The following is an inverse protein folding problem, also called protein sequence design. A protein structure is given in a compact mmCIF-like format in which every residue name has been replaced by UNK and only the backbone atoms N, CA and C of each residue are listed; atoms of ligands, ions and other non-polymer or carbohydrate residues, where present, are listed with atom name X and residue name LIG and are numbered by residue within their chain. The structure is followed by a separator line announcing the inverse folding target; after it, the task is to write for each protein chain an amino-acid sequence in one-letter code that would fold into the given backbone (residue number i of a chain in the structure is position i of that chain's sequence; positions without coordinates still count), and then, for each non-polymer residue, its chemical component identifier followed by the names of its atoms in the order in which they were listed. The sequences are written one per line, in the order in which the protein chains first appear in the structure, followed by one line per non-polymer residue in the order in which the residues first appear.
data_IF_099004150164
#
_entry.id   IF_099004150164
#
_cell.length_a   1.000
_cell.length_b   1.000
_cell.length_c   1.000
_cell.angle_alpha   90.00
_cell.angle_beta   90.00
_cell.angle_gamma   90.00
#
_symmetry.space_group_name_H-M   'P 1'
#
loop_
_entity.id
_entity.type
_entity.pdbx_description
1 polymer ?
#
# COMPACT_ATOMS: atom_id res chain seq x y z
N UNK A 1 19.83 -13.10 -18.16
CA UNK A 1 20.02 -11.70 -18.07
C UNK A 1 19.80 -12.08 -16.60
N UNK A 2 20.19 -11.54 -15.40
CA UNK A 2 19.90 -11.12 -14.04
C UNK A 2 19.03 -10.04 -14.09
N UNK A 3 18.06 -10.01 -12.75
CA UNK A 3 16.54 -9.39 -12.61
C UNK A 3 17.44 -7.96 -12.58
N UNK A 4 16.94 -6.97 -12.51
CA UNK A 4 17.07 -6.02 -11.79
C UNK A 4 17.06 -5.26 -10.84
N UNK A 5 17.26 -4.77 -9.79
CA UNK A 5 16.35 -4.09 -8.25
C UNK A 5 15.86 -3.10 -8.43
N UNK A 6 14.26 -3.55 -8.56
CA UNK A 6 13.29 -3.12 -8.94
C UNK A 6 12.50 -2.09 -7.30
N UNK A 7 12.91 -0.46 -7.43
CA UNK A 7 12.40 0.08 -6.17
C UNK A 7 11.68 1.04 -6.44
N UNK A 8 10.46 0.70 -7.67
CA UNK A 8 9.39 1.27 -7.82
C UNK A 8 8.48 1.08 -6.78
N UNK A 9 7.97 2.69 -6.54
CA UNK A 9 6.66 2.89 -5.51
C UNK A 9 5.43 2.06 -5.90
N UNK A 10 4.82 1.60 -6.98
CA UNK A 10 4.32 1.00 -7.81
C UNK A 10 3.74 1.37 -8.84
N UNK A 11 3.22 0.22 -9.93
CA UNK A 11 3.57 -0.99 -9.66
C UNK A 11 5.23 -1.19 -8.93
N UNK A 12 4.80 -2.38 -8.04
CA UNK A 12 6.25 -2.75 -7.42
C UNK A 12 7.22 -3.51 -8.11
N UNK A 13 8.34 -4.07 -7.42
CA UNK A 13 8.75 -5.70 -7.29
C UNK A 13 7.83 -6.77 -6.70
N UNK A 14 7.56 -7.87 -7.73
CA UNK A 14 7.03 -9.46 -6.85
C UNK A 14 7.77 -9.97 -6.67
N UNK A 15 7.42 -11.07 -6.05
CA UNK A 15 8.61 -12.34 -5.44
C UNK A 15 8.57 -13.31 -6.73
N UNK A 16 10.08 -13.45 -6.90
CA UNK A 16 10.27 -14.28 -8.03
C UNK A 16 9.89 -15.70 -8.11
N UNK A 17 9.64 -16.03 -7.31
CA UNK A 17 8.92 -17.58 -7.07
C UNK A 17 7.66 -17.34 -7.33
N UNK A 18 6.58 -16.29 -7.18
CA UNK A 18 5.07 -15.86 -7.81
C UNK A 18 5.28 -16.27 -9.38
N UNK A 19 6.43 -15.02 -9.73
CA UNK A 19 6.72 -15.07 -11.03
C UNK A 19 6.79 -16.08 -12.10
N UNK A 20 7.62 -16.81 -11.44
CA UNK A 20 7.94 -18.33 -11.76
C UNK A 20 6.49 -19.17 -12.02
N UNK A 21 5.94 -19.70 -10.90
CA UNK A 21 4.82 -20.30 -10.52
C UNK A 21 3.92 -20.28 -11.88
N UNK A 22 3.87 -18.48 -12.32
CA UNK A 22 2.52 -17.72 -12.86
C UNK A 22 3.05 -18.18 -14.35
N UNK A 23 4.56 -17.80 -14.75
CA UNK A 23 4.59 -18.56 -16.08
C UNK A 23 4.66 -20.09 -16.01
N UNK A 24 4.98 -20.67 -15.42
CA UNK A 24 4.72 -22.50 -15.37
C UNK A 24 2.87 -22.09 -15.80
N UNK A 25 2.18 -22.02 -15.21
CA UNK A 25 1.08 -22.16 -15.33
C UNK A 25 0.62 -21.34 -16.36
N UNK A 26 1.08 -20.41 -16.78
CA UNK A 26 0.58 -19.21 -18.09
C UNK A 26 0.10 -19.83 -19.17
N UNK A 27 -0.20 -21.41 -19.80
CA UNK A 27 -1.03 -21.98 -20.86
C UNK A 27 -1.84 -22.91 -20.43
N UNK A 28 -1.41 -23.65 -19.10
CA UNK A 28 -1.83 -24.48 -18.64
C UNK A 28 -2.46 -24.34 -16.95
N UNK A 29 -3.42 -23.69 -16.33
CA UNK A 29 -3.17 -23.93 -15.15
C UNK A 29 -3.73 -25.30 -14.50
N UNK A 30 -3.37 -25.79 -14.09
CA UNK A 30 -3.24 -27.17 -13.12
C UNK A 30 -4.01 -28.13 -13.63
N UNK A 31 -3.55 -28.16 -15.02
CA UNK A 31 -4.38 -29.32 -16.69
C UNK A 31 -5.67 -29.25 -16.51
N UNK A 32 -6.25 -27.88 -16.36
CA UNK A 32 -7.34 -27.55 -17.37
C UNK A 32 -7.10 -27.20 -18.78
N UNK A 33 -6.24 -27.16 -19.24
CA UNK A 33 -6.03 -26.93 -20.71
C UNK A 33 -5.79 -25.27 -21.02
N UNK A 34 -6.12 -24.40 -20.58
CA UNK A 34 -6.45 -23.01 -20.19
C UNK A 34 -5.65 -21.80 -19.52
N UNK A 35 -5.32 -20.92 -19.75
CA UNK A 35 -4.62 -19.80 -18.93
C UNK A 35 -5.76 -19.25 -18.57
N UNK A 36 -5.25 -18.66 -16.86
CA UNK A 36 -6.38 -18.10 -15.98
C UNK A 36 -6.77 -16.65 -16.81
N UNK A 37 -6.19 -16.31 -17.56
CA UNK A 37 -6.58 -14.91 -18.49
C UNK A 37 -7.76 -15.11 -19.39
N UNK A 38 -8.34 -16.31 -19.82
CA UNK A 38 -9.16 -16.67 -20.94
C UNK A 38 -10.06 -17.70 -19.79
N UNK A 39 -9.98 -18.24 -18.37
CA UNK A 39 -10.94 -18.63 -17.88
C UNK A 39 -11.98 -17.64 -17.63
N UNK A 40 -13.52 -18.61 -17.99
CA UNK A 40 -14.44 -17.49 -17.01
C UNK A 40 -14.44 -17.62 -15.80
N UNK A 41 -14.87 -16.47 -15.53
CA UNK A 41 -14.94 -16.03 -13.53
C UNK A 41 -16.07 -16.94 -13.05
N UNK A 42 -16.64 -17.40 -14.28
CA UNK A 42 -18.10 -18.45 -13.55
C UNK A 42 -17.39 -19.63 -13.53
N UNK A 43 -16.52 -19.97 -13.92
CA UNK A 43 -15.91 -21.72 -13.95
C UNK A 43 -15.82 -22.07 -12.75
N UNK A 44 -15.92 -23.07 -12.18
CA UNK A 44 -15.43 -24.01 -10.55
C UNK A 44 -14.11 -23.80 -10.99
N UNK A 45 -13.29 -23.72 -11.65
CA UNK A 45 -11.62 -23.73 -11.67
C UNK A 45 -11.79 -22.15 -10.88
N UNK A 46 -12.24 -21.08 -11.52
CA UNK A 46 -11.80 -19.68 -11.13
C UNK A 46 -12.42 -19.49 -9.85
N UNK A 47 -13.62 -20.02 -9.31
CA UNK A 47 -14.43 -19.82 -8.17
C UNK A 47 -13.64 -20.21 -7.08
N UNK A 48 -13.02 -21.41 -7.06
CA UNK A 48 -11.67 -22.48 -6.23
C UNK A 48 -10.39 -21.00 -6.24
N UNK A 49 -9.68 -20.47 -6.97
CA UNK A 49 -9.10 -19.60 -7.00
C UNK A 49 -9.30 -18.46 -6.12
N UNK A 50 -10.21 -17.91 -6.58
CA UNK A 50 -11.07 -16.56 -5.96
C UNK A 50 -11.43 -17.02 -4.00
N UNK A 51 -11.50 -17.74 -4.05
CA UNK A 51 -12.12 -18.93 -2.94
C UNK A 51 -10.89 -18.51 -1.90
N UNK A 52 -9.62 -19.48 -2.79
CA UNK A 52 -8.85 -19.50 -2.18
C UNK A 52 -7.72 -18.53 -1.42
N UNK A 53 -8.11 -17.05 -2.59
CA UNK A 53 -7.15 -15.96 -2.28
C UNK A 53 -7.92 -15.36 -1.09
N UNK A 54 -9.18 -15.14 -1.17
CA UNK A 54 -9.79 -14.75 0.42
C UNK A 54 -9.02 -15.46 1.75
N UNK A 55 -9.34 -16.86 1.73
CA UNK A 55 -8.99 -17.90 2.62
C UNK A 55 -7.89 -17.60 3.31
N UNK A 56 -6.55 -17.26 2.29
CA UNK A 56 -5.31 -17.66 2.44
C UNK A 56 -4.81 -15.52 2.89
N UNK A 57 -6.08 -14.37 2.88
CA UNK A 57 -5.77 -13.64 2.84
C UNK A 57 -6.42 -13.37 4.54
N UNK A 58 -7.67 -14.01 4.48
CA UNK A 58 -8.53 -13.95 6.06
C UNK A 58 -7.49 -15.16 6.79
N UNK A 59 -6.72 -15.81 6.64
CA UNK A 59 -5.81 -16.35 7.72
C UNK A 59 -4.40 -15.08 8.17
N UNK A 60 -4.16 -14.54 6.87
CA UNK A 60 -3.02 -14.26 7.14
C UNK A 60 -3.44 -13.00 8.27
N UNK A 61 -4.47 -12.09 8.09
CA UNK A 61 -4.71 -10.88 8.76
C UNK A 61 -5.48 -11.55 10.14
N UNK A 62 -5.98 -12.73 10.08
CA UNK A 62 -7.19 -12.45 11.23
C UNK A 62 -8.58 -12.36 11.19
N UNK A 63 -8.94 -12.14 9.83
CA UNK A 63 -9.80 -11.61 9.74
C UNK A 63 -11.41 -12.10 10.29
N UNK A 64 -11.49 -11.40 11.07
CA UNK A 64 -13.19 -11.81 11.79
C UNK A 64 -14.31 -11.84 10.73
N UNK A 65 -14.71 -12.98 11.54
CA UNK A 65 -16.10 -13.68 10.88
C UNK A 65 -16.84 -12.34 10.00
N UNK A 66 -17.25 -11.08 10.96
CA UNK A 66 -18.41 -10.03 10.60
C UNK A 66 -17.59 -9.00 9.77
N UNK A 67 -16.82 -9.33 8.36
CA UNK A 67 -16.31 -8.42 8.11
C UNK A 67 -16.15 -9.57 6.30
N UNK A 68 -16.61 -8.51 5.55
CA UNK A 68 -16.18 -8.54 3.78
C UNK A 68 -14.64 -8.97 3.16
N UNK A 69 -14.22 -9.58 2.71
CA UNK A 69 -13.00 -9.01 1.79
C UNK A 69 -13.87 -9.39 0.42
N UNK A 70 -13.37 -7.75 -0.27
CA UNK A 70 -14.11 -7.64 -1.76
C UNK A 70 -12.42 -7.66 -2.80
N UNK A 71 -12.88 -8.03 -3.85
CA UNK A 71 -11.82 -7.78 -4.89
C UNK A 71 -11.96 -6.90 -5.85
N UNK A 72 -12.02 -5.66 -6.14
CA UNK A 72 -12.70 -4.46 -6.94
C UNK A 72 -11.37 -4.22 -7.69
N UNK A 73 -12.10 -3.19 -8.98
CA UNK A 73 -10.99 -2.58 -9.50
C UNK A 73 -11.03 -0.93 -9.47
N UNK A 74 -10.58 -0.37 -10.28
CA UNK A 74 -10.52 1.31 -9.94
C UNK A 74 -9.39 1.69 -8.75
N UNK A 75 -8.66 1.03 -8.18
CA UNK A 75 -7.78 1.26 -7.63
C UNK A 75 -7.97 2.08 -6.03
N UNK A 76 -7.08 2.38 -5.27
CA UNK A 76 -7.23 3.10 -4.26
C UNK A 76 -8.15 4.76 -4.38
N UNK A 77 -7.99 5.02 -6.05
CA UNK A 77 -8.57 6.47 -6.05
C UNK A 77 -10.10 6.50 -6.04
N UNK A 78 -10.44 5.16 -6.55
CA UNK A 78 -11.56 4.99 -6.88
C UNK A 78 -12.48 4.68 -5.30
N UNK A 79 -11.58 3.97 -4.22
CA UNK A 79 -12.32 4.40 -3.16
C UNK A 79 -12.02 5.30 -2.69
N UNK A 80 -11.55 6.24 -2.87
CA UNK A 80 -11.53 7.74 -2.39
C UNK A 80 -13.35 8.49 -2.56
N UNK A 81 -13.63 7.97 -3.78
CA UNK A 81 -15.19 7.88 -3.92
C UNK A 81 -15.66 7.23 -3.18
N UNK A 82 -15.69 6.37 -3.38
CA UNK A 82 -16.64 4.80 -2.63
C UNK A 82 -16.86 5.18 -1.62
N UNK A 83 -15.61 5.21 -0.24
CA UNK A 83 -16.16 5.57 1.17
C UNK A 83 -16.90 6.66 1.19
N UNK A 84 -16.94 7.61 1.27
CA UNK A 84 -18.19 9.00 1.38
C UNK A 84 -19.46 8.32 0.66
N UNK A 85 -19.54 7.54 -0.38
CA UNK A 85 -20.40 7.39 -1.00
C UNK A 85 -21.56 6.36 -0.39
N UNK A 86 -20.29 5.79 0.46
CA UNK A 86 -21.39 4.23 1.26
C UNK A 86 -21.72 4.66 2.35
N UNK A 87 -20.66 5.28 3.27
CA UNK A 87 -20.49 5.67 4.68
C UNK A 87 -21.57 6.61 5.20
N UNK A 88 -21.25 7.73 4.07
CA UNK A 88 -22.04 8.90 4.97
C UNK A 88 -23.70 8.65 4.82
N UNK A 89 -24.10 9.28 6.79
CA UNK A 89 -25.30 9.37 6.79
C UNK A 89 -25.52 10.57 7.42
N UNK A 90 -24.53 11.48 8.12
CA UNK A 90 -24.75 12.48 8.41
C UNK A 90 -24.11 13.97 7.39
N UNK A 91 -22.92 12.71 6.44
CA UNK A 91 -22.73 13.28 5.37
C UNK A 91 -21.27 14.41 6.28
N UNK A 92 -20.53 13.96 6.69
CA UNK A 92 -19.29 14.13 7.56
C UNK A 92 -17.99 12.97 8.19
N UNK A 93 -17.11 13.84 7.25
CA UNK A 93 -15.88 13.03 7.63
C UNK A 93 -14.86 13.47 8.15
N UNK A 94 -14.05 12.74 8.84
CA UNK A 94 -13.05 13.19 9.91
C UNK A 94 -11.86 12.72 8.92
N UNK A 95 -11.02 13.98 8.16
CA UNK A 95 -9.63 13.47 7.67
C UNK A 95 -8.22 13.69 8.52
N UNK A 96 -7.28 12.99 8.86
CA UNK A 96 -6.19 12.95 8.78
C UNK A 96 -4.85 13.42 7.58
N UNK A 97 -4.82 14.36 7.73
CA UNK A 97 -3.96 14.86 5.94
C UNK A 97 -2.35 14.88 6.53
N UNK A 98 -1.59 13.38 6.17
CA UNK A 98 -0.19 13.34 6.23
C UNK A 98 -0.03 13.17 5.24
N UNK A 99 -0.30 13.44 3.84
CA UNK A 99 0.80 12.81 2.77
C UNK A 99 -0.83 13.28 1.53
N UNK A 100 -0.17 13.70 0.55
CA UNK A 100 -0.86 13.37 -0.40
C UNK A 100 -2.06 12.63 -0.62
N UNK A 101 -2.13 11.56 -0.76
CA UNK A 101 -3.34 10.43 -0.86
C UNK A 101 -3.98 10.60 -0.10
N UNK A 102 -3.81 11.25 1.49
CA UNK A 102 -5.20 11.45 2.05
C UNK A 102 -5.22 12.75 2.08
N UNK A 103 -4.93 14.05 1.15
CA UNK A 103 -5.39 15.14 0.65
C UNK A 103 -6.53 14.68 -0.26
N UNK A 104 -5.71 13.95 -1.04
CA UNK A 104 -7.05 13.46 -2.39
C UNK A 104 -7.88 12.84 -1.95
N UNK A 105 -7.94 11.64 -1.28
CA UNK A 105 -9.26 11.24 -0.29
C UNK A 105 -9.57 12.17 0.33
N UNK A 106 -9.31 13.38 1.02
CA UNK A 106 -10.34 14.29 1.67
C UNK A 106 -10.91 15.66 0.34
N UNK A 107 -10.14 15.59 -0.35
CA UNK A 107 -10.78 16.64 -1.56
C UNK A 107 -12.13 15.85 -2.29
N UNK A 108 -11.59 14.36 -2.35
CA UNK A 108 -12.68 13.50 -3.12
C UNK A 108 -14.02 13.87 -2.40
N UNK A 109 -13.77 13.12 -0.85
CA UNK A 109 -15.35 13.46 -0.13
C UNK A 109 -16.00 14.69 -0.10
N UNK A 110 -15.33 15.99 -0.20
CA UNK A 110 -15.90 17.33 -0.46
C UNK A 110 -16.93 17.29 -1.76
N UNK A 111 -17.28 16.63 -2.39
CA UNK A 111 -17.92 16.31 -3.34
C UNK A 111 -19.15 15.92 -3.35
N UNK A 112 -19.07 15.23 -2.30
CA UNK A 112 -20.59 14.32 -1.40
C UNK A 112 -20.64 14.30 -0.09
N UNK A 113 -20.42 15.76 0.56
CA UNK A 113 -20.82 16.03 2.00
C UNK A 113 -19.38 16.96 2.54
N UNK A 114 -19.60 17.24 3.83
CA UNK A 114 -18.47 17.98 4.65
C UNK A 114 -17.58 17.17 4.74
N UNK A 115 -16.14 17.35 4.53
CA UNK A 115 -14.40 16.67 4.83
C UNK A 115 -13.98 17.71 5.82
N UNK A 116 -13.75 17.53 7.40
CA UNK A 116 -13.00 18.00 8.24
C UNK A 116 -11.47 17.75 8.18
N UNK A 117 -10.98 18.86 7.50
CA UNK A 117 -8.84 18.27 8.32
C UNK A 117 -8.65 18.66 9.53
N UNK A 118 -8.70 17.61 10.28
CA UNK A 118 -8.74 17.60 11.77
C UNK A 118 -6.89 17.44 12.39
N UNK A 119 -6.54 17.03 11.67
CA UNK A 119 -4.91 16.93 11.97
C UNK A 119 -3.82 17.10 10.47
N UNK A 120 -2.96 17.77 10.25
CA UNK A 120 -2.12 17.60 9.62
C UNK A 120 -0.87 17.80 9.28
N UNK A 121 -0.03 17.31 8.78
CA UNK A 121 1.65 17.64 9.05
C UNK A 121 2.31 18.34 7.33
N UNK A 122 1.49 19.13 7.30
CA UNK A 122 1.64 20.14 5.52
C UNK A 122 2.62 20.91 6.24
N UNK A 123 2.74 21.41 7.55
CA UNK A 123 3.46 22.48 8.16
C UNK A 123 5.07 22.21 7.67
N UNK A 124 5.41 21.01 7.58
CA UNK A 124 6.68 20.79 7.45
C UNK A 124 6.96 19.28 6.66
N UNK A 125 6.02 19.55 5.25
CA UNK A 125 6.08 18.59 4.24
C UNK A 125 5.99 17.32 4.14
N UNK A 126 5.08 17.22 5.39
CA UNK A 126 4.72 15.43 5.53
C UNK A 126 5.71 14.41 6.44
N UNK A 127 6.73 15.10 6.62
CA UNK A 127 8.17 14.14 7.25
C UNK A 127 7.62 13.85 8.47
N UNK A 128 6.74 14.06 9.17
CA UNK A 128 6.22 13.71 10.34
C UNK A 128 4.70 13.00 10.90
N UNK A 129 4.15 12.37 11.59
CA UNK A 129 3.05 11.66 11.77
C UNK A 129 2.70 12.85 13.24
N UNK A 130 1.40 13.83 13.19
CA UNK A 130 1.11 14.51 14.33
C UNK A 130 0.16 13.58 14.97
N UNK A 131 0.69 14.29 16.55
CA UNK A 131 -0.13 13.83 17.79
C UNK A 131 -1.73 13.46 17.18
N UNK A 132 -1.85 11.98 17.71
CA UNK A 132 -2.90 11.58 17.14
C UNK A 132 -3.93 10.81 18.30
N UNK A 133 -3.57 11.62 19.57
CA UNK A 133 -3.86 10.80 20.79
C UNK A 133 -5.42 11.80 21.41
N UNK A 134 -5.39 12.66 21.08
CA UNK A 134 -6.24 13.59 21.06
C UNK A 134 -6.92 14.70 20.21
N UNK A 135 -7.85 13.72 18.77
CA UNK A 135 -7.55 15.28 18.02
C UNK A 135 -9.70 16.00 17.76
N UNK A 136 -9.74 16.38 17.28
CA UNK A 136 -11.28 17.45 17.62
C UNK A 136 -12.14 16.49 16.69
N UNK A 137 -12.08 15.43 16.85
CA UNK A 137 -13.30 14.60 16.02
C UNK A 137 -14.80 15.14 16.23
N UNK A 138 -15.06 15.34 15.29
CA UNK A 138 -16.42 15.74 14.75
C UNK A 138 -17.46 15.11 15.31
N UNK A 139 -18.48 15.67 16.80
CA UNK A 139 -19.45 14.66 17.29
C UNK A 139 -20.54 14.24 16.01
N UNK A 140 -20.97 14.49 14.78
CA UNK A 140 -21.50 13.94 13.72
C UNK A 140 -20.56 13.31 12.67
N UNK A 141 -19.53 13.00 13.23
CA UNK A 141 -18.55 12.59 11.78
C UNK A 141 -19.30 10.96 11.47
N UNK A 142 -19.22 10.45 10.32
CA UNK A 142 -19.35 9.49 10.26
C UNK A 142 -18.34 8.41 10.10
N UNK A 143 -17.29 8.56 9.93
CA UNK A 143 -15.68 8.10 10.24
C UNK A 143 -14.53 8.94 9.93
N UNK A 144 -13.62 8.43 10.59
CA UNK A 144 -12.37 8.89 10.45
C UNK A 144 -11.25 8.39 10.08
N UNK A 145 -10.84 9.45 8.41
CA UNK A 145 -9.59 8.79 7.94
C UNK A 145 -8.42 9.07 8.07
N UNK A 146 -7.74 7.84 7.85
CA UNK A 146 -6.01 8.21 7.61
C UNK A 146 -5.84 7.04 6.47
N UNK A 147 -4.31 8.18 5.93
CA UNK A 147 -3.35 7.30 4.88
C UNK A 147 -2.21 6.63 5.80
N UNK A 148 -2.46 5.10 6.23
CA UNK A 148 -1.82 4.57 7.21
C UNK A 148 -0.14 4.62 6.84
N UNK A 149 0.14 4.53 5.46
CA UNK A 149 1.95 4.88 4.83
C UNK A 149 1.72 5.32 4.09
N UNK A 150 2.67 6.57 4.21
CA UNK A 150 2.76 7.92 3.59
C UNK A 150 3.33 7.37 2.13
N UNK A 151 3.73 6.75 1.08
CA UNK A 151 4.20 6.56 -0.01
C UNK A 151 5.00 7.27 -0.28
N UNK A 152 4.42 8.96 -0.71
CA UNK A 152 5.60 9.70 -1.20
C UNK A 152 6.67 10.34 -0.40
N UNK A 153 6.15 10.49 1.10
CA UNK A 153 6.86 10.50 1.77
C UNK A 153 7.70 10.21 3.40
N UNK A 154 7.23 9.05 3.02
CA UNK A 154 8.07 7.91 3.98
C UNK A 154 7.65 7.91 4.97
N UNK A 155 6.33 8.68 5.79
CA UNK A 155 6.04 8.47 7.19
C UNK A 155 4.75 7.31 7.39
N UNK A 156 4.99 6.44 8.38
CA UNK A 156 3.95 5.33 8.82
C UNK A 156 3.42 5.73 10.29
N UNK A 157 1.93 6.00 10.42
CA UNK A 157 1.76 5.34 11.86
C UNK A 157 2.17 4.42 12.40
N UNK A 158 2.41 4.86 13.53
CA UNK A 158 3.18 3.78 14.41
C UNK A 158 1.74 3.45 15.86
N UNK A 159 1.05 4.31 15.59
CA UNK A 159 -0.29 3.96 16.67
C UNK A 159 -1.26 4.63 15.97
N UNK A 160 -2.43 3.95 16.30
CA UNK A 160 -3.89 4.18 15.83
C UNK A 160 -4.17 5.44 16.06
N UNK A 161 -5.20 6.47 15.84
CA UNK A 161 -5.87 7.57 16.27
C UNK A 161 -7.01 7.65 16.96
N UNK A 162 -7.02 8.05 18.27
CA UNK A 162 -8.27 8.16 19.28
C UNK A 162 -9.55 8.82 18.38
N UNK A 163 -10.40 7.88 17.88
CA UNK A 163 -11.61 8.38 16.90
C UNK A 163 -12.68 8.65 18.03
N UNK A 164 -12.61 8.70 18.99
CA UNK A 164 -13.91 8.81 19.90
C UNK A 164 -14.85 8.18 20.08
N UNK A 165 -14.64 6.84 19.14
CA UNK A 165 -15.70 5.55 18.91
C UNK A 165 -16.00 5.61 17.67
N UNK A 166 -15.74 6.41 16.96
CA UNK A 166 -15.82 6.74 15.31
C UNK A 166 -15.09 5.59 14.31
N UNK A 167 -16.05 5.28 13.45
CA UNK A 167 -15.39 4.16 12.28
C UNK A 167 -14.06 4.80 11.78
N UNK A 168 -13.19 3.89 11.86
CA UNK A 168 -11.92 3.98 10.97
C UNK A 168 -11.85 3.58 10.08
N UNK A 169 -11.07 4.62 9.03
CA UNK A 169 -11.38 4.42 7.51
C UNK A 169 -9.62 4.26 7.61
N UNK A 170 -9.09 3.53 6.89
CA UNK A 170 -7.77 3.40 6.13
C UNK A 170 -7.50 2.66 5.13
N UNK A 171 -6.81 3.71 4.04
CA UNK A 171 -5.93 3.38 3.14
C UNK A 171 -4.38 2.39 3.78
N UNK A 172 -4.53 1.40 3.18
CA UNK A 172 -2.79 0.79 3.80
C UNK A 172 -2.23 0.28 2.66
N UNK A 173 -2.48 0.93 1.31
CA UNK A 173 -2.24 0.12 -0.13
C UNK A 173 -0.54 0.36 0.19
N UNK A 174 0.60 1.03 0.48
CA UNK A 174 1.57 0.86 1.00
C UNK A 174 2.37 0.53 1.77
N UNK A 175 1.81 -0.78 2.85
CA UNK A 175 1.95 -1.26 3.95
C UNK A 175 0.88 -2.32 3.98
N UNK A 176 0.02 -2.59 2.96
CA UNK A 176 -1.19 -3.78 3.34
C UNK A 176 0.38 -4.85 3.22
N UNK A 177 -0.35 -6.27 4.51
CA UNK A 177 0.79 -7.23 4.68
C UNK A 177 1.77 -7.00 4.74
N UNK A 178 2.53 -5.51 5.22
CA UNK A 178 4.03 -6.10 5.65
C UNK A 178 4.46 -6.04 6.94
N UNK A 179 3.29 -6.10 7.66
CA UNK A 179 3.38 -6.58 9.19
C UNK A 179 1.94 -7.09 10.11
N UNK A 180 1.61 -7.75 10.95
CA UNK A 180 0.52 -8.07 11.55
C UNK A 180 -0.41 -6.52 11.59
N UNK A 181 -1.64 -6.64 11.21
CA UNK A 181 -2.33 -5.99 11.90
C UNK A 181 -3.96 -6.34 12.42
N UNK A 182 -4.34 -5.54 13.23
CA UNK A 182 -5.45 -5.77 14.10
C UNK A 182 -6.58 -5.40 12.91
N UNK A 183 -7.26 -6.51 12.37
CA UNK A 183 -8.53 -5.52 11.69
C UNK A 183 -9.64 -5.05 12.67
N UNK A 184 -9.92 -5.52 13.76
CA UNK A 184 -11.00 -5.26 14.39
C UNK A 184 -10.96 -3.55 14.86
N UNK A 185 -9.85 -3.34 14.40
CA UNK A 185 -9.66 -1.70 14.92
C UNK A 185 -10.38 -0.99 13.76
N UNK A 186 -10.69 -1.34 12.89
CA UNK A 186 -10.92 -0.58 11.86
C UNK A 186 -12.55 -1.28 11.49
N UNK A 187 -13.45 -0.24 10.75
CA UNK A 187 -14.44 -0.23 10.18
C UNK A 187 -14.19 -0.51 8.54
N UNK A 188 -13.43 -0.09 8.06
CA UNK A 188 -12.72 -0.43 6.35
C UNK A 188 -11.43 0.19 6.26
N UNK A 189 -10.71 -1.07 5.18
CA UNK A 189 -9.56 -0.89 5.04
C UNK A 189 -9.70 -1.01 3.40
N UNK A 190 -8.58 -0.43 2.91
CA UNK A 190 -8.93 -1.29 1.15
C UNK A 190 -7.18 -0.78 1.31
N UNK A 191 -6.56 -1.57 -0.21
CA UNK A 191 -5.43 -1.54 -0.14
C UNK A 191 -4.95 -1.91 -2.30
N UNK A 192 -4.56 -0.97 -2.47
CA UNK A 192 -4.34 -1.00 -3.84
C UNK A 192 -3.51 -2.44 -4.37
N UNK A 193 -3.55 -3.42 -4.57
CA UNK A 193 -2.59 -4.62 -4.94
C UNK A 193 -1.20 -4.24 -5.09
N UNK A 194 -1.43 -3.11 -6.70
CA UNK A 194 0.18 -3.19 -6.98
C UNK A 194 1.28 -2.57 -6.11
N UNK A 195 1.25 -2.26 -5.24
CA UNK A 195 2.07 -1.51 -4.31
C UNK A 195 3.54 -2.90 -3.75
N UNK A 196 2.64 -3.70 -2.78
CA UNK A 196 2.90 -4.56 -2.01
C UNK A 196 2.24 -6.54 -2.43
N UNK A 197 1.44 -6.44 -2.80
CA UNK A 197 0.59 -7.65 -2.94
C UNK A 197 0.31 -8.72 -4.22
N UNK A 198 0.52 -7.72 -5.13
CA UNK A 198 0.16 -8.02 -6.43
C UNK A 198 0.34 -7.37 -7.58
N UNK A 199 -0.08 -7.19 -8.67
CA UNK A 199 0.06 -6.31 -10.02
C UNK A 199 -0.99 -5.22 -9.96
N UNK A 200 -1.03 -4.25 -10.80
CA UNK A 200 -1.82 -3.18 -11.10
C UNK A 200 -3.01 -3.64 -11.48
N UNK A 201 -4.58 -2.87 -10.70
CA UNK A 201 -5.48 -3.43 -10.89
C UNK A 201 -6.54 -4.41 -10.46
N UNK A 202 -6.09 -4.18 -9.30
CA UNK A 202 -6.99 -4.86 -8.82
C UNK A 202 -6.72 -4.18 -7.16
N UNK A 203 -7.81 -3.75 -6.41
CA UNK A 203 -7.66 -2.60 -4.92
C UNK A 203 -8.79 -4.31 -3.81
N UNK A 204 -7.99 -3.95 -2.78
CA UNK A 204 -8.54 -5.30 -1.43
C UNK A 204 -9.72 -4.03 -1.20
N UNK A 205 -10.45 -4.58 -0.53
CA UNK A 205 -11.11 -3.97 0.38
C UNK A 205 -11.55 -5.14 1.61
N UNK A 206 -11.63 -4.76 2.83
CA UNK A 206 -12.11 -5.32 4.56
C UNK A 206 -12.79 -4.47 4.86
N UNK A 207 -14.05 -4.87 5.24
CA UNK A 207 -15.16 -3.97 5.26
C UNK A 207 -16.43 -5.00 6.17
N UNK A 208 -16.52 -4.18 7.66
CA UNK A 208 -17.56 -4.46 8.56
C UNK A 208 -18.52 -4.54 7.81
N UNK A 209 -19.21 -5.94 8.38
CA UNK A 209 -20.47 -6.13 7.38
C UNK A 209 -21.73 -5.04 7.95
N UNK A 210 -21.92 -4.53 9.45
CA UNK A 210 -23.10 -3.39 9.57
C UNK A 210 -22.75 -2.11 8.48
N UNK A 211 -21.38 -2.14 7.99
CA UNK A 211 -21.52 -0.68 6.75
C UNK A 211 -21.51 -1.12 5.50
N UNK A 212 -21.92 -2.41 5.59
CA UNK A 212 -22.53 -3.04 4.14
C UNK A 212 -24.13 -2.49 4.50
N UNK A 213 -24.73 -1.11 3.61
CA UNK A 213 -25.87 -0.68 3.67
C UNK A 213 -26.71 -0.56 2.63
N UNK A 214 -27.63 -0.47 2.43
CA UNK A 214 -28.82 -0.46 1.72
C UNK A 214 -29.26 1.21 1.33
N UNK A 215 -29.03 1.81 2.34
CA UNK A 215 -29.22 3.17 2.41
C UNK A 215 -27.58 3.97 2.26
N UNK A 216 -27.02 4.02 1.41
CA UNK A 216 -26.10 4.97 0.60
C UNK A 216 -26.80 6.12 -0.01
N UNK A 217 -25.87 6.86 0.06
CA UNK A 217 -26.17 8.66 -0.75
C UNK A 217 -27.09 8.11 -2.12
N UNK A 218 -28.21 8.52 -2.72
CA UNK A 218 -29.09 8.33 -3.52
C UNK A 218 -28.22 8.14 -4.76
N UNK A 219 -27.24 9.09 -5.12
CA UNK A 219 -26.67 9.22 -6.51
C UNK A 219 -25.79 7.70 -6.66
N UNK A 220 -25.55 7.02 -5.69
CA UNK A 220 -24.41 6.30 -5.68
C UNK A 220 -24.68 5.15 -7.02
N UNK A 221 -23.46 4.62 -7.66
CA UNK A 221 -23.91 3.79 -8.96
C UNK A 221 -23.87 2.75 -8.39
N UNK A 222 -24.54 1.67 -9.32
CA UNK A 222 -24.87 0.13 -8.79
C UNK A 222 -23.36 -0.07 -8.54
N UNK A 223 -22.35 0.16 -9.69
CA UNK A 223 -20.75 -0.50 -9.37
C UNK A 223 -20.06 0.38 -8.19
N UNK A 224 -20.34 0.99 -7.66
CA UNK A 224 -19.45 1.43 -6.79
C UNK A 224 -20.81 1.86 -5.44
N UNK A 225 -21.65 0.90 -5.04
CA UNK A 225 -21.87 0.16 -3.72
C UNK A 225 -21.13 -1.16 -3.46
N UNK A 226 -20.59 -1.00 -2.17
CA UNK A 226 -19.94 -2.38 -1.59
C UNK A 226 -20.75 -3.05 -1.39
N UNK A 227 -22.37 -3.52 -1.25
CA UNK A 227 -23.51 -4.06 -0.59
C UNK A 227 -23.40 -4.75 -2.72
N UNK A 228 -23.27 -4.15 -3.83
CA UNK A 228 -23.53 -5.13 -4.79
C UNK A 228 -22.40 -6.09 -5.11
N UNK A 229 -21.19 -5.67 -4.68
CA UNK A 229 -19.96 -6.26 -4.69
C UNK A 229 -20.22 -7.42 -3.29
N UNK A 230 -20.13 -7.08 -2.25
CA UNK A 230 -20.74 -8.46 -1.18
C UNK A 230 -21.45 -9.28 -1.34
N UNK A 231 -22.48 -8.84 -1.97
CA UNK A 231 -23.78 -9.98 -2.03
C UNK A 231 -23.71 -11.03 -3.29
N UNK A 232 -22.69 -10.50 -4.41
CA UNK A 232 -21.96 -10.85 -5.48
C UNK A 232 -20.39 -11.71 -5.13
N UNK A 233 -19.82 -11.46 -3.94
CA UNK A 233 -18.73 -12.35 -3.73
C UNK A 233 -17.56 -11.70 -4.63
N UNK A 234 -17.76 -10.17 -5.37
CA UNK A 234 -16.96 -10.03 -5.63
C UNK A 234 -17.21 -9.93 -6.97
N UNK A 235 -17.59 -11.10 -7.45
CA UNK A 235 -18.15 -11.61 -9.05
C UNK A 235 -19.28 -10.98 -9.74
N UNK A 236 -20.35 -9.48 -9.07
CA UNK A 236 -21.40 -9.23 -10.08
C UNK A 236 -21.03 -8.93 -11.41
N UNK A 237 -19.72 -8.56 -12.05
CA UNK A 237 -19.24 -8.61 -13.24
C UNK A 237 -18.15 -9.44 -13.26
N UNK A 238 -17.86 -9.31 -14.86
CA UNK A 238 -16.31 -9.60 -14.54
C UNK A 238 -14.89 -9.01 -13.71
N UNK A 239 -14.09 -9.71 -12.99
CA UNK A 239 -13.31 -9.34 -11.72
C UNK A 239 -11.78 -8.77 -12.80
N UNK A 240 -10.87 -8.39 -12.29
CA UNK A 240 -9.68 -8.65 -12.60
C UNK A 240 -8.94 -9.36 -12.36
N UNK A 241 -9.87 -10.93 -13.03
CA UNK A 241 -9.31 -12.16 -12.80
C UNK A 241 -8.15 -12.68 -12.49
N UNK A 242 -7.13 -12.31 -13.80
CA UNK A 242 -5.27 -12.53 -13.73
C UNK A 242 -4.35 -12.26 -12.32
N UNK A 243 -5.48 -10.17 -11.99
CA UNK A 243 -5.09 -10.14 -11.29
C UNK A 243 -4.86 -10.23 -9.72
N UNK A 244 -6.16 -11.10 -9.09
CA UNK A 244 -6.67 -11.44 -8.26
C UNK A 244 -5.80 -12.77 -7.91
N UNK A 245 -6.01 -13.83 -9.30
CA UNK A 245 -4.78 -15.12 -9.21
C UNK A 245 -2.83 -14.88 -8.62
N UNK A 246 -2.30 -13.62 -9.04
CA UNK A 246 -1.64 -13.28 -8.60
C UNK A 246 -1.61 -12.87 -7.13
N UNK A 247 -2.54 -12.27 -6.71
CA UNK A 247 -2.51 -12.03 -5.29
C UNK A 247 -3.00 -12.91 -4.51
N UNK A 248 -3.52 -14.09 -4.84
CA UNK A 248 -3.43 -14.91 -3.65
C UNK A 248 -2.17 -15.79 -3.75
N UNK A 249 -1.30 -16.25 -5.08
CA UNK A 249 0.10 -16.54 -5.08
C UNK A 249 0.94 -15.68 -4.18
N UNK A 250 0.59 -14.85 -3.74
CA UNK A 250 1.64 -13.47 -3.13
C UNK A 250 1.13 -14.30 -1.37
N UNK A 251 -0.60 -14.31 -1.56
CA UNK A 251 -0.61 -14.68 -0.25
C UNK A 251 -0.30 -15.86 0.77
N UNK A 252 0.23 -16.69 -0.49
CA UNK A 252 0.33 -18.43 -0.07
C UNK A 252 2.24 -18.32 -0.13
N UNK A 253 2.58 -17.30 -1.00
CA UNK A 253 4.10 -16.93 -0.52
C UNK A 253 3.92 -16.58 0.92
N UNK A 254 3.28 -15.71 1.56
CA UNK A 254 3.49 -14.88 2.62
C UNK A 254 3.29 -15.68 3.67
N UNK A 255 2.46 -16.70 3.72
CA UNK A 255 2.08 -18.21 4.51
C UNK A 255 3.10 -18.58 4.27
N UNK A 256 3.62 -19.32 3.54
CA UNK A 256 4.99 -19.94 3.30
C UNK A 256 6.11 -19.21 4.28
N UNK A 257 6.31 -18.11 3.88
CA UNK A 257 7.38 -17.74 4.43
C UNK A 257 7.04 -17.36 6.37
N UNK A 258 6.51 -17.98 6.38
CA UNK A 258 5.72 -18.20 7.84
C UNK A 258 4.67 -16.69 8.60
N UNK A 259 4.41 -16.39 7.28
CA UNK A 259 2.87 -15.06 8.17
C UNK A 259 3.49 -13.85 8.09
N UNK A 260 2.75 -13.10 8.38
CA UNK A 260 3.39 -11.42 8.74
C UNK A 260 4.56 -10.82 9.70
N UNK A 261 4.00 -12.15 10.76
CA UNK A 261 5.46 -11.99 11.77
C UNK A 261 6.71 -12.23 11.31
N UNK A 262 6.88 -13.28 10.49
CA UNK A 262 7.98 -13.42 9.82
C UNK A 262 8.52 -12.08 8.49
N UNK A 263 7.65 -12.18 8.09
CA UNK A 263 8.07 -10.73 6.86
C UNK A 263 7.95 -9.47 7.71
N UNK A 264 7.61 -8.72 8.81
CA UNK A 264 7.67 -8.22 9.68
C UNK A 264 9.23 -8.04 9.77
N UNK A 265 9.70 -9.28 10.75
CA UNK A 265 11.28 -9.26 10.71
C UNK A 265 11.91 -8.81 9.84
N UNK A 266 11.47 -9.16 8.68
CA UNK A 266 12.75 -9.47 7.42
C UNK A 266 12.35 -7.76 7.01
N UNK A 267 11.32 -7.19 7.17
CA UNK A 267 11.24 -5.84 7.03
C UNK A 267 11.98 -4.99 7.78
N UNK A 268 11.61 -5.37 8.98
CA UNK A 268 12.70 -4.42 9.92
C UNK A 268 14.21 -4.75 9.58
N UNK A 269 14.56 -5.50 9.30
CA UNK A 269 16.38 -5.55 8.89
C UNK A 269 16.15 -4.95 7.48
N UNK A 270 15.40 -4.92 6.81
CA UNK A 270 15.63 -4.56 5.16
C UNK A 270 15.91 -2.62 5.58
N UNK A 271 15.24 -2.33 6.58
CA UNK A 271 14.83 -1.03 7.01
C UNK A 271 15.93 0.01 7.41
N UNK A 272 16.34 -1.27 8.43
CA UNK A 272 17.19 -0.90 9.42
C UNK A 272 18.66 -0.53 8.60
N UNK A 273 19.23 -1.50 8.01
CA UNK A 273 20.47 -1.60 6.78
C UNK A 273 20.73 -0.25 5.97
N UNK A 274 19.00 0.63 5.59
CA UNK A 274 19.30 1.06 4.73
C UNK A 274 19.08 2.76 5.54
N UNK A 275 18.40 2.48 6.63
CA UNK A 275 18.51 3.71 7.47
C UNK A 275 19.58 3.94 8.38
N UNK A 276 20.07 2.47 9.02
CA UNK A 276 21.83 2.73 9.77
C UNK A 276 22.66 3.65 8.74
N UNK A 277 22.64 3.54 7.61
CA UNK A 277 23.75 4.15 6.53
C UNK A 277 22.78 5.40 6.49
N UNK A 278 21.98 5.68 6.08
CA UNK A 278 21.63 7.14 5.80
C UNK A 278 21.65 8.01 7.58
N UNK A 279 21.74 7.75 8.60
CA UNK A 279 21.95 8.26 9.41
C UNK A 279 23.46 8.27 10.22
N UNK A 280 24.51 8.09 8.97
CA UNK A 280 25.62 7.75 9.51
C UNK A 280 26.56 8.10 8.37
N UNK A 281 25.61 8.51 6.92
CA UNK A 281 26.41 9.23 5.98
C UNK A 281 26.55 10.80 5.88
N UNK A 282 28.15 11.41 5.52
CA UNK A 282 27.85 12.53 5.16
C UNK A 282 27.21 13.30 4.37
N UNK A 283 26.99 12.29 3.52
CA UNK A 283 26.36 13.16 1.86
C UNK A 283 24.63 12.82 1.71
N UNK A 284 24.50 11.26 2.29
CA UNK A 284 22.56 10.77 1.83
C UNK A 284 22.49 11.07 3.44
N UNK A 285 20.94 11.85 3.63
CA UNK A 285 19.78 12.03 4.72
C UNK A 285 18.92 11.61 4.43
N UNK A 286 18.56 10.87 5.49
CA UNK A 286 16.67 10.92 5.41
C UNK A 286 16.00 12.02 5.43
N UNK A 287 14.74 11.97 4.71
CA UNK A 287 13.82 13.36 4.95
C UNK A 287 12.48 13.21 6.22
N UNK A 288 12.60 11.63 6.86
CA UNK A 288 11.78 11.60 8.09
C UNK A 288 11.93 11.78 9.50
N UNK A 289 11.05 12.45 10.33
CA UNK A 289 11.67 11.84 11.87
C UNK A 289 11.53 10.30 11.91
N UNK A 290 12.41 10.68 12.66
CA UNK A 290 12.78 8.59 13.16
C UNK A 290 11.79 8.08 13.79
N UNK A 291 11.26 8.44 14.54
CA UNK A 291 10.12 7.53 14.97
C UNK A 291 8.71 7.45 14.19
N UNK A 292 8.25 7.92 13.19
CA UNK A 292 7.35 8.06 12.07
C UNK A 292 8.27 7.46 10.91
N UNK A 293 9.53 6.60 10.82
CA UNK A 293 9.76 5.88 9.53
C UNK A 293 9.15 5.19 8.77
N UNK A 294 8.61 5.09 7.64
CA UNK A 294 8.22 3.94 6.83
C UNK A 294 9.30 2.65 6.78
N UNK A 295 8.73 1.25 7.11
CA UNK A 295 9.66 -0.02 6.57
C UNK A 295 9.30 -0.03 5.23
N UNK A 296 8.67 0.92 4.21
CA UNK A 296 8.33 0.54 2.73
C UNK A 296 8.36 1.49 2.10
N UNK A 297 8.57 2.31 2.31
CA UNK A 297 9.15 3.48 1.62
C UNK A 297 10.06 4.62 1.95
N UNK A 298 11.36 4.57 1.69
CA UNK A 298 12.41 5.23 2.77
C UNK A 298 12.91 6.62 1.47
N UNK A 299 12.64 7.64 1.47
CA UNK A 299 12.81 8.83 0.95
C UNK A 299 14.07 9.41 1.65
N UNK A 300 14.97 10.39 0.58
CA UNK A 300 16.16 10.69 1.16
C UNK A 300 16.96 11.28 -0.15
N UNK A 301 17.68 11.99 0.41
CA UNK A 301 18.07 13.75 -0.56
C UNK A 301 19.62 13.65 -0.48
N UNK A 302 20.74 14.24 -0.90
CA UNK A 302 21.52 14.39 -0.84
C UNK A 302 22.03 15.99 -0.35
N UNK A 303 21.10 17.32 -0.71
CA UNK A 303 20.66 18.56 -0.59
C UNK A 303 21.43 19.18 -1.68
N UNK A 304 21.59 18.48 -2.83
CA UNK A 304 22.24 19.02 -3.73
C UNK A 304 21.53 18.56 -5.39
N UNK A 305 20.76 19.18 -5.92
CA UNK A 305 19.76 18.63 -7.16
C UNK A 305 20.58 18.10 -8.27
N UNK A 306 21.69 18.34 -8.39
CA UNK A 306 22.42 18.06 -9.54
C UNK A 306 23.50 16.79 -9.25
N UNK A 307 23.24 16.37 -7.79
CA UNK A 307 24.43 15.34 -7.08
C UNK A 307 22.86 14.26 -7.02
N UNK A 308 21.71 14.35 -7.04
CA UNK A 308 20.42 13.69 -6.78
C UNK A 308 20.40 13.29 -8.04
N UNK A 309 20.12 14.10 -9.37
CA UNK A 309 20.44 13.38 -10.62
C UNK A 309 21.53 12.64 -10.98
N UNK A 310 22.48 13.11 -10.37
CA UNK A 310 23.63 11.93 -10.88
C UNK A 310 23.76 10.79 -10.11
N UNK A 311 22.92 10.61 -9.00
CA UNK A 311 22.86 9.45 -8.36
C UNK A 311 22.04 8.46 -8.71
N UNK A 312 20.64 8.89 -9.41
CA UNK A 312 20.18 8.39 -9.93
C UNK A 312 20.14 8.08 -11.45
N UNK A 313 20.62 8.59 -11.83
CA UNK A 313 21.93 8.05 -12.92
C UNK A 313 22.67 6.80 -12.79
N UNK A 314 23.44 7.29 -12.25
CA UNK A 314 24.91 5.78 -11.86
C UNK A 314 24.17 4.99 -11.36
N UNK A 315 22.95 4.85 -10.20
CA UNK A 315 22.59 3.65 -9.93
C UNK A 315 22.05 3.11 -10.58
N UNK A 316 20.70 3.83 -11.98
CA UNK A 316 20.10 3.40 -12.96
C UNK A 316 21.25 2.33 -13.29
N UNK A 317 22.60 2.97 -14.43
CA UNK A 317 23.21 2.09 -14.47
C UNK A 317 24.13 0.45 -14.25
N UNK A 318 24.24 1.09 -12.79
CA UNK A 318 23.87 -0.31 -12.28
C UNK A 318 23.21 -1.39 -11.58
N UNK A 319 22.30 -0.88 -12.57
CA UNK A 319 21.17 -2.30 -12.15
C UNK A 319 19.46 -1.64 -10.55
N UNK A 320 20.00 -0.60 -10.68
CA UNK A 320 19.08 -0.50 -9.42
C UNK A 320 17.99 0.99 -10.08
N UNK A 321 16.87 0.09 -10.72
CA UNK A 321 15.72 0.55 -10.90
C UNK A 321 14.72 1.74 -10.50
N UNK A 322 14.15 3.08 -10.50
CA UNK A 322 12.97 3.69 -10.29
C UNK A 322 13.10 4.30 -8.74
N UNK A 323 14.88 4.59 -8.62
CA UNK A 323 15.25 5.59 -7.11
C UNK A 323 15.20 6.84 -7.09
N UNK A 324 14.57 7.53 -8.10
CA UNK A 324 14.14 9.01 -8.29
C UNK A 324 12.78 8.60 -7.68
N UNK A 325 13.11 10.07 -6.70
CA UNK A 325 12.17 10.92 -5.85
C UNK A 325 10.58 11.06 -6.56
N UNK A 326 9.45 11.26 -6.11
CA UNK A 326 8.59 11.79 -6.54
C UNK A 326 8.43 13.18 -6.85
N UNK A 327 8.02 13.89 -8.15
CA UNK A 327 8.12 14.87 -8.89
C UNK A 327 7.90 16.31 -7.86
N UNK A 328 6.94 15.97 -6.80
CA UNK A 328 6.53 16.61 -5.77
C UNK A 328 7.47 17.16 -4.70
N UNK A 329 8.45 16.12 -4.33
CA UNK A 329 9.89 16.41 -3.45
C UNK A 329 10.75 16.41 -3.51
N UNK A 330 11.32 15.38 -4.56
CA UNK A 330 12.47 15.25 -5.35
C UNK A 330 13.08 14.28 -4.57
N UNK A 331 14.42 14.65 -4.86
CA UNK A 331 15.61 13.59 -3.72
C UNK A 331 15.68 12.06 -4.43
N UNK A 332 15.35 11.26 -4.13
CA UNK A 332 15.73 9.74 -3.91
C UNK A 332 14.62 8.98 -3.30
N UNK A 333 14.41 8.11 -3.87
CA UNK A 333 13.26 6.91 -2.94
C UNK A 333 13.60 5.83 -3.20
N UNK A 334 13.82 4.97 -2.03
CA UNK A 334 13.73 3.33 -2.09
C UNK A 334 12.41 2.85 -1.67
N UNK A 335 11.50 2.36 -2.50
CA UNK A 335 10.68 1.53 -2.04
C UNK A 335 10.57 0.14 -1.92
N UNK A 336 11.17 -0.22 -0.89
CA UNK A 336 11.88 -2.21 -0.31
C UNK A 336 10.89 -2.53 0.25
N UNK A 337 9.45 -2.98 -0.44
CA UNK A 337 8.82 -3.89 0.20
C UNK A 337 8.68 -5.29 0.15
N UNK A 338 7.92 -5.88 1.03
CA UNK A 338 8.03 -7.27 0.87
C UNK A 338 8.89 -8.30 -0.18
N UNK A 339 8.64 -8.18 -1.41
CA UNK A 339 9.05 -8.60 -2.39
C UNK A 339 10.40 -8.63 -2.39
N UNK A 340 11.59 -7.33 -2.29
CA UNK A 340 12.57 -6.48 -1.95
C UNK A 340 13.63 -7.63 -1.31
N UNK A 341 14.47 -8.35 -2.16
CA UNK A 341 15.03 -9.01 -1.55
C UNK A 341 16.62 -8.18 -0.88
N UNK A 342 16.46 -8.85 0.37
CA UNK A 342 17.74 -8.48 1.29
C UNK A 342 18.47 -7.86 0.78
N UNK A 343 19.56 -8.46 -0.28
CA UNK A 343 20.83 -7.93 -0.99
C UNK A 343 20.30 -7.30 -1.81
N UNK A 344 19.53 -7.16 -2.00
CA UNK A 344 18.90 -5.78 -2.90
C UNK A 344 19.23 -4.57 -2.33
N UNK A 345 18.74 -4.67 -1.28
CA UNK A 345 19.08 -3.08 0.00
C UNK A 345 20.58 -3.15 0.79
N UNK A 346 20.80 -4.56 0.77
CA UNK A 346 22.11 -4.42 0.84
C UNK A 346 23.38 -4.12 -0.10
N UNK A 347 23.36 -4.49 -1.27
CA UNK A 347 24.15 -3.94 -2.63
C UNK A 347 23.41 -2.47 -2.92
N UNK A 348 22.01 -1.89 -2.76
CA UNK A 348 22.02 -0.20 -3.06
C UNK A 348 22.79 0.67 -1.73
N UNK A 349 22.76 -0.07 -0.57
CA UNK A 349 24.10 0.78 0.64
C UNK A 349 24.99 0.62 0.27
N UNK A 350 25.91 -0.59 -0.40
CA UNK A 350 26.83 -0.85 -0.61
C UNK A 350 27.23 0.30 -1.92
N UNK A 351 26.36 0.51 -2.97
CA UNK A 351 26.55 1.18 -4.22
C UNK A 351 26.24 2.72 -3.44
N UNK A 352 25.53 3.27 -2.30
CA UNK A 352 25.55 4.65 -1.69
C UNK A 352 27.08 4.85 -1.12
N UNK A 353 27.63 4.10 -0.71
CA UNK A 353 28.87 4.11 -0.10
C UNK A 353 29.97 4.32 -0.78
N UNK A 354 30.29 3.57 -2.05
CA UNK A 354 30.97 3.87 -3.27
C UNK A 354 30.98 5.14 -3.64
N UNK A 355 29.78 5.92 -4.14
CA UNK A 355 29.11 7.03 -4.57
C UNK A 355 29.60 7.44 -3.93
N UNK A 356 29.41 8.54 -2.18
CA UNK A 356 29.35 9.11 -1.31
C UNK A 356 31.52 9.00 -1.21
N UNK A 357 32.22 7.72 -1.46
CA UNK A 357 33.46 8.26 -1.56
C UNK A 357 33.99 8.57 -2.20
N UNK A 358 33.27 8.15 -3.90
CA UNK A 358 33.90 9.18 -5.36
C UNK A 358 33.87 10.33 -5.00
N UNK A 359 32.76 10.84 -4.86
CA UNK A 359 31.91 12.23 -4.96
C UNK A 359 32.43 13.17 -3.85
N UNK A 360 33.21 12.51 -2.60
CA UNK A 360 33.30 13.54 -1.66
C UNK A 360 35.19 13.81 -1.95
N UNK A 361 35.96 13.19 -1.98
CA UNK A 361 37.30 13.07 -2.70
C UNK A 361 37.64 13.92 -3.86
N UNK A 362 36.17 14.11 -4.86
CA UNK A 362 36.72 15.87 -5.73
C UNK A 362 35.90 16.84 -5.95
N UNK A 363 35.83 16.52 -4.03
CA UNK A 363 36.03 18.20 -3.81
C UNK A 363 36.59 18.56 -2.93
N UNK A 364 37.95 17.61 -2.49
CA UNK A 364 38.83 18.23 -2.09
C UNK A 364 40.30 18.53 -2.86
#
# INVERSE_FOLDING_TARGET
MSRVYNFSAGPAVLPEEVLKEAADEMMDYKGTGMSVMEMSHRSKAYETIINEAEADLRDLLSIPDNYKVLFLQGGASQQFAMVPMNLFQNGVGDYIITGQWAKKAYQEAKLYGTANAVASSADKTFSYIPDVSDLPISEDADYVYICENNTIYGTKYKTLPDTKGKILVADLSSCFLSEPVDVSKYGLIFAGAQKNVGPAGVVIVIIREDLIREDVLKETPTMLRYKTHADAKSLYNTPPAYGIYICGKVFKWLKNLGGLEAMKKINEKKAAILYDFLDQSKMFRGTVVEKDRSLMNVPFVTGDEELDALFVKESKAAGFENLKGHRSVGGMRASIYNAMPLEGVEKLVSFMRDFEEKHTAQAD
#
